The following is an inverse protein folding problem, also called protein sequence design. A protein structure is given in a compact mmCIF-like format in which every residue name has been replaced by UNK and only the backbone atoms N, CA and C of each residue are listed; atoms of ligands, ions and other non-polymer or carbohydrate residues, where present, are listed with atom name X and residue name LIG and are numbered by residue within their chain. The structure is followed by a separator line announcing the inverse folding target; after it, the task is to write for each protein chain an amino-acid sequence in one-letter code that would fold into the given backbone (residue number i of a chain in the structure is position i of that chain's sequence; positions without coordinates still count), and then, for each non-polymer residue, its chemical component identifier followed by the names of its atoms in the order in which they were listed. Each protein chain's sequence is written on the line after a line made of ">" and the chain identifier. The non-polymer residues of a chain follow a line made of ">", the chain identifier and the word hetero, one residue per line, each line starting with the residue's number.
data_IF_008385027828
#
_entry.id   IF_008385027828
#
_cell.length_a   1.000
_cell.length_b   1.000
_cell.length_c   1.000
_cell.angle_alpha   90.00
_cell.angle_beta   90.00
_cell.angle_gamma   90.00
#
_symmetry.space_group_name_H-M   'P 1'
#
loop_
_entity.id
_entity.type
_entity.pdbx_description
1 polymer ?
#
# COMPACT_ATOMS: atom_id res chain seq x y z
N UNK A 1 20.17 16.87 -12.74
CA UNK A 1 18.61 17.82 -12.52
C UNK A 1 17.77 17.62 -11.27
N UNK A 2 17.32 18.71 -10.09
CA UNK A 2 17.54 18.34 -8.98
C UNK A 2 15.84 18.17 -8.63
N UNK A 3 15.44 16.65 -8.46
CA UNK A 3 14.02 16.73 -8.07
C UNK A 3 13.43 17.42 -7.02
N UNK A 4 12.83 19.11 -7.14
CA UNK A 4 11.99 19.30 -6.29
C UNK A 4 10.59 18.78 -5.94
N UNK A 5 10.75 18.40 -4.14
CA UNK A 5 8.98 17.60 -4.39
C UNK A 5 8.39 18.77 -3.49
N UNK A 6 7.54 18.87 -3.42
CA UNK A 6 6.28 19.95 -2.85
C UNK A 6 4.79 19.59 -2.30
N UNK A 7 5.02 19.03 -0.87
CA UNK A 7 4.07 18.93 -0.07
C UNK A 7 2.80 19.57 0.12
N UNK A 8 1.38 19.58 -0.32
CA UNK A 8 0.15 20.33 -0.11
C UNK A 8 -0.49 19.52 1.21
N UNK A 9 -0.83 19.41 2.40
CA UNK A 9 -2.23 19.07 2.76
C UNK A 9 -3.24 19.31 2.55
N UNK A 10 -4.21 18.42 2.38
CA UNK A 10 -5.76 18.72 1.45
C UNK A 10 -6.74 18.40 2.92
N UNK A 11 -7.83 18.09 2.33
CA UNK A 11 -8.78 17.78 3.33
C UNK A 11 -9.06 16.55 4.03
N UNK A 12 -9.07 16.06 5.69
CA UNK A 12 -8.95 15.11 6.41
C UNK A 12 -9.77 14.24 5.65
N UNK A 13 -9.65 12.95 5.11
CA UNK A 13 -10.88 11.91 5.70
C UNK A 13 -12.14 11.89 6.62
N UNK A 14 -13.44 11.18 6.41
CA UNK A 14 -14.55 11.97 7.24
C UNK A 14 -14.07 9.98 8.01
N UNK A 15 -12.54 10.28 8.70
CA UNK A 15 -12.72 9.48 9.72
C UNK A 15 -12.30 9.77 11.04
N UNK A 16 -11.97 10.48 11.53
CA UNK A 16 -11.60 11.44 12.76
C UNK A 16 -10.60 10.49 13.47
N UNK A 17 -9.99 9.17 13.24
CA UNK A 17 -9.04 8.03 13.52
C UNK A 17 -8.33 8.16 12.30
N UNK A 18 -8.39 8.42 11.37
CA UNK A 18 -7.65 8.05 9.92
C UNK A 18 -8.05 6.22 10.11
N UNK A 19 -7.20 5.68 9.25
CA UNK A 19 -7.29 4.12 8.80
C UNK A 19 -5.97 3.63 8.30
N UNK A 20 -5.41 2.84 9.00
CA UNK A 20 -4.44 2.16 7.81
C UNK A 20 -4.58 0.99 6.95
N UNK A 21 -4.59 0.79 5.77
CA UNK A 21 -4.56 0.46 4.54
C UNK A 21 -5.55 -0.27 3.96
N UNK A 22 -6.64 1.28 3.94
CA UNK A 22 -7.47 1.37 2.90
C UNK A 22 -7.21 1.23 1.35
N UNK A 23 -8.44 0.62 1.00
CA UNK A 23 -8.06 0.68 -0.47
C UNK A 23 -8.34 1.81 -1.10
N UNK A 24 -7.56 2.33 -2.36
CA UNK A 24 -7.78 3.92 -2.73
C UNK A 24 -7.53 3.65 -4.12
N UNK A 25 -7.92 4.54 -4.82
CA UNK A 25 -7.89 4.91 -6.24
C UNK A 25 -8.76 6.22 -6.88
N UNK A 26 -8.49 6.02 -8.29
CA UNK A 26 -9.42 6.93 -8.77
C UNK A 26 -10.75 6.62 -9.81
N UNK A 27 -11.95 6.88 -9.43
CA UNK A 27 -13.28 6.59 -9.56
C UNK A 27 -13.30 7.88 -10.52
N UNK A 28 -13.92 7.78 -11.38
CA UNK A 28 -14.42 8.61 -12.89
C UNK A 28 -13.21 9.96 -12.85
N UNK A 29 -12.86 10.67 -12.43
CA UNK A 29 -11.94 11.54 -12.14
C UNK A 29 -11.41 11.99 -10.65
N UNK A 30 -12.22 11.13 -9.72
CA UNK A 30 -12.47 11.54 -8.31
C UNK A 30 -11.07 10.57 -7.86
N UNK A 31 -10.71 11.30 -6.50
CA UNK A 31 -10.02 10.05 -5.30
C UNK A 31 -11.31 9.79 -4.64
N UNK A 32 -10.92 8.26 -4.44
CA UNK A 32 -12.01 7.12 -3.42
C UNK A 32 -10.51 6.61 -2.67
N UNK A 33 -11.32 6.88 -1.17
CA UNK A 33 -10.82 6.00 -0.48
C UNK A 33 -11.81 5.01 0.33
N UNK A 34 -11.08 3.67 0.52
CA UNK A 34 -12.43 2.28 0.95
C UNK A 34 -11.74 1.46 1.88
N UNK A 35 -12.66 1.18 3.15
CA UNK A 35 -12.22 0.56 4.05
C UNK A 35 -11.02 1.17 5.09
N UNK A 36 -10.22 0.21 5.30
CA UNK A 36 -9.26 0.20 6.31
C UNK A 36 -9.42 -0.38 7.17
N UNK A 37 -8.70 -0.27 8.48
CA UNK A 37 -8.89 -0.76 9.76
C UNK A 37 -7.92 0.39 10.95
N UNK A 38 -9.28 0.55 11.87
CA UNK A 38 -8.10 1.57 13.09
C UNK A 38 -8.84 0.64 14.20
N UNK A 39 -8.39 1.87 15.85
CA UNK A 39 -9.09 1.44 16.69
C UNK A 39 -9.72 2.87 16.84
N UNK A 40 -10.84 2.66 16.77
CA UNK A 40 -12.19 3.83 17.20
C UNK A 40 -12.26 4.20 18.61
N UNK A 41 -12.32 3.11 20.09
CA UNK A 41 -12.70 3.63 20.84
C UNK A 41 -11.88 3.83 21.95
N UNK A 42 -10.49 2.85 21.65
CA UNK A 42 -9.18 2.99 22.72
C UNK A 42 -7.87 2.31 21.50
N UNK A 43 -7.09 3.34 22.23
CA UNK A 43 -5.74 2.38 21.64
C UNK A 43 -5.76 1.07 21.54
N UNK A 44 -4.80 0.22 21.38
CA UNK A 44 -4.19 -1.02 21.59
C UNK A 44 -3.56 -1.39 22.89
N UNK A 45 -3.00 -0.41 23.66
CA UNK A 45 -2.21 -0.58 24.91
C UNK A 45 -3.82 -0.59 25.71
N UNK A 46 -4.54 0.61 25.43
CA UNK A 46 -5.64 0.45 26.66
C UNK A 46 -6.99 -0.19 25.92
N UNK A 47 -6.35 -1.36 25.31
CA UNK A 47 -7.00 -2.74 25.30
C UNK A 47 -8.32 -2.61 24.25
N UNK A 48 -8.12 -1.77 23.42
CA UNK A 48 -8.70 -1.15 22.61
C UNK A 48 -9.32 -2.43 21.56
N UNK A 49 -10.09 -2.56 20.68
CA UNK A 49 -10.54 -3.39 19.66
C UNK A 49 -10.14 -2.85 18.43
N UNK A 50 -9.61 -3.63 17.52
CA UNK A 50 -9.54 -2.64 15.86
C UNK A 50 -10.37 -3.37 15.57
N UNK A 51 -10.98 -2.46 14.60
CA UNK A 51 -12.11 -2.57 13.71
C UNK A 51 -11.92 -2.04 12.44
N UNK A 52 -12.03 -3.41 11.24
CA UNK A 52 -12.60 -2.85 10.02
C UNK A 52 -13.74 -2.05 9.44
N UNK A 53 -13.39 -1.58 8.39
CA UNK A 53 -14.50 -0.31 7.97
C UNK A 53 -14.81 -0.85 6.80
N UNK A 54 -16.25 -0.34 6.26
CA UNK A 54 -16.66 -0.63 5.30
C UNK A 54 -17.03 0.67 4.27
N UNK A 55 -17.00 1.63 4.50
CA UNK A 55 -17.23 3.86 4.03
C UNK A 55 -16.28 3.53 3.03
N UNK A 56 -17.04 4.07 2.21
CA UNK A 56 -16.34 4.65 0.59
C UNK A 56 -16.28 6.07 0.80
N UNK A 57 -15.40 6.86 0.89
CA UNK A 57 -15.12 8.17 0.39
C UNK A 57 -15.04 8.52 -0.81
N UNK A 58 -15.39 9.76 -1.23
CA UNK A 58 -15.01 10.10 -2.56
C UNK A 58 -14.45 11.91 -2.52
N UNK A 59 -13.35 11.95 -3.08
CA UNK A 59 -12.73 13.83 -2.92
C UNK A 59 -12.68 13.82 -4.35
N UNK A 60 -13.94 14.97 -5.13
CA UNK A 60 -13.68 15.60 -6.15
C UNK A 60 -12.92 16.30 -6.80
N UNK A 61 -12.16 17.07 -5.95
CA UNK A 61 -11.53 18.19 -6.22
C UNK A 61 -10.44 18.50 -4.96
N UNK A 62 -9.42 18.77 -4.65
CA UNK A 62 -7.79 19.01 -3.46
C UNK A 62 -8.93 19.54 -2.48
N UNK A 63 -9.32 20.97 -3.04
CA UNK A 63 -9.81 21.57 -2.37
C UNK A 63 -11.96 21.37 -2.28
N UNK A 64 -12.31 20.43 -2.46
CA UNK A 64 -13.86 19.98 -1.68
C UNK A 64 -13.89 19.13 -0.81
N UNK A 65 -15.06 18.99 -0.37
CA UNK A 65 -15.73 18.37 0.78
C UNK A 65 -15.55 16.91 0.63
N UNK A 66 -15.09 15.93 1.05
CA UNK A 66 -15.13 14.33 1.30
C UNK A 66 -16.74 14.17 1.08
N UNK A 67 -17.13 13.10 -0.32
CA UNK A 67 -18.28 12.19 0.22
C UNK A 67 -18.67 11.59 0.75
N UNK A 68 -19.38 10.67 1.53
CA UNK A 68 -19.67 9.23 1.54
C UNK A 68 -20.58 8.54 0.52
N UNK A 69 -20.09 8.11 -0.30
CA UNK A 69 -20.86 7.82 -1.83
C UNK A 69 -21.17 6.17 -1.68
N UNK A 70 -21.07 5.25 -0.81
CA UNK A 70 -21.18 4.08 -0.46
C UNK A 70 -20.46 2.65 0.38
N UNK A 71 -20.30 1.86 0.32
CA UNK A 71 -19.93 0.89 1.76
C UNK A 71 -19.25 -0.64 0.28
N UNK A 72 -17.78 -0.89 1.11
CA UNK A 72 -17.57 -2.34 -0.24
C UNK A 72 -18.64 -3.12 0.43
N UNK A 73 -18.96 -4.44 0.11
CA UNK A 73 -19.91 -5.50 0.54
C UNK A 73 -19.24 -6.07 1.50
N UNK A 74 -17.70 -5.22 2.32
CA UNK A 74 -17.61 -6.20 3.48
C UNK A 74 -16.28 -5.24 4.38
N UNK A 75 -16.66 -5.41 5.32
CA UNK A 75 -15.34 -4.65 6.21
C UNK A 75 -14.37 -5.37 5.28
N UNK A 76 -13.25 -4.51 5.42
CA UNK A 76 -11.58 -4.83 4.33
C UNK A 76 -10.57 -3.95 4.55
N UNK A 77 -9.85 -4.34 4.44
CA UNK A 77 -8.74 -3.65 4.28
C UNK A 77 -7.38 -4.78 4.14
N UNK A 78 -5.96 -3.86 3.96
CA UNK A 78 -4.92 -4.88 3.82
C UNK A 78 -4.62 -5.16 2.58
N UNK A 79 -5.54 -5.45 1.46
CA UNK A 79 -5.74 -5.91 0.25
C UNK A 79 -4.54 -4.82 -1.00
N UNK A 80 -4.96 -5.00 -2.06
CA UNK A 80 -4.33 -4.59 -3.32
C UNK A 80 -5.35 -3.65 -3.77
N UNK A 81 -5.36 -2.43 -4.54
CA UNK A 81 -5.76 -1.50 -4.94
C UNK A 81 -5.14 -1.01 -6.24
N UNK A 82 -6.33 -1.20 -7.29
CA UNK A 82 -5.50 -0.55 -8.16
C UNK A 82 -6.47 0.27 -9.49
N UNK A 83 -6.05 1.49 -10.16
CA UNK A 83 -7.11 2.01 -11.15
C UNK A 83 -6.89 1.71 -12.26
N UNK A 84 -7.76 1.43 -12.66
CA UNK A 84 -7.95 1.04 -14.08
C UNK A 84 -9.11 1.80 -14.89
N UNK A 85 -9.34 1.48 -16.41
CA UNK A 85 -10.69 2.01 -17.03
C UNK A 85 -11.82 1.63 -16.20
N UNK A 86 -12.19 2.73 -16.25
CA UNK A 86 -13.85 2.42 -15.67
C UNK A 86 -13.87 2.06 -14.16
N UNK A 87 -12.99 1.92 -13.61
CA UNK A 87 -12.60 2.13 -11.97
C UNK A 87 -11.72 1.64 -10.90
N UNK A 88 -11.78 0.97 -9.93
CA UNK A 88 -10.92 0.90 -8.89
C UNK A 88 -10.52 -1.07 -8.82
N UNK A 89 -9.71 -1.72 -9.02
CA UNK A 89 -9.63 -3.19 -9.06
C UNK A 89 -9.75 -3.31 -7.49
N UNK A 90 -10.03 -3.91 -6.68
CA UNK A 90 -9.68 -4.12 -5.42
C UNK A 90 -9.21 -5.71 -5.13
N UNK A 91 -8.34 -6.35 -4.30
CA UNK A 91 -7.84 -7.66 -4.79
C UNK A 91 -7.68 -8.06 -3.10
N UNK A 92 -8.15 -9.48 -2.44
CA UNK A 92 -7.79 -9.70 -1.76
C UNK A 92 -7.78 -8.59 -0.04
N UNK A 93 -7.10 -8.91 0.65
CA UNK A 93 -7.18 -8.14 1.58
C UNK A 93 -7.29 -8.88 3.01
N UNK A 94 -8.05 -8.47 4.35
CA UNK A 94 -8.63 -9.35 5.40
C UNK A 94 -9.77 -8.34 6.21
N UNK A 95 -10.48 -9.41 7.29
CA UNK A 95 -11.11 -8.36 8.10
C UNK A 95 -10.61 -8.86 9.31
N UNK A 96 -11.57 -9.03 10.64
CA UNK A 96 -10.69 -9.51 12.17
C UNK A 96 -10.28 -10.97 12.27
N UNK A 97 -10.49 -11.80 11.14
CA UNK A 97 -10.92 -13.17 11.66
C UNK A 97 -9.95 -13.68 10.26
N UNK A 98 -10.08 -13.49 9.00
CA UNK A 98 -9.08 -14.21 8.28
C UNK A 98 -8.45 -13.21 7.05
N UNK A 99 -7.92 -13.94 5.91
CA UNK A 99 -7.36 -12.98 5.08
C UNK A 99 -8.48 -13.82 4.01
N UNK A 100 -8.91 -13.16 2.59
CA UNK A 100 -9.31 -13.48 1.38
C UNK A 100 -8.55 -13.40 0.29
N UNK A 101 -9.36 -13.97 -1.01
CA UNK A 101 -8.49 -13.84 -2.12
C UNK A 101 -9.56 -13.28 -2.93
N UNK A 102 -10.99 -13.08 -2.69
CA UNK A 102 -12.20 -12.24 -3.34
C UNK A 102 -11.11 -10.86 -4.32
N UNK A 103 -11.87 -10.68 -5.44
CA UNK A 103 -11.33 -9.27 -6.09
C UNK A 103 -12.53 -9.07 -6.16
N UNK A 104 -12.74 -7.09 -6.88
CA UNK A 104 -13.96 -6.80 -7.41
C UNK A 104 -13.39 -5.72 -8.32
N UNK A 105 -14.27 -5.49 -9.59
CA UNK A 105 -13.93 -4.00 -9.59
C UNK A 105 -15.12 -3.03 -9.21
N UNK A 106 -14.80 -2.31 -8.19
CA UNK A 106 -15.62 -1.06 -8.03
C UNK A 106 -15.56 0.05 -8.85
N UNK A 107 -17.10 0.20 -9.30
CA UNK A 107 -17.59 1.10 -10.39
C UNK A 107 -18.63 2.29 -10.47
N UNK A 108 -18.84 3.01 -10.80
CA UNK A 108 -20.52 4.00 -10.39
C UNK A 108 -20.78 3.83 -11.66
N UNK A 109 -22.14 3.47 -11.39
CA UNK A 109 -23.37 3.11 -12.23
C UNK A 109 -24.51 4.01 -11.79
N UNK A 110 -25.15 4.79 -12.57
CA UNK A 110 -25.99 6.01 -12.81
C UNK A 110 -25.84 6.80 -10.98
N UNK A 111 -24.93 7.06 -10.65
CA UNK A 111 -24.56 8.04 -9.44
C UNK A 111 -24.43 6.93 -8.01
N UNK A 112 -24.16 5.54 -8.03
CA UNK A 112 -23.87 4.76 -7.30
C UNK A 112 -22.55 3.45 -7.56
N UNK A 113 -21.92 3.79 -6.23
CA UNK A 113 -20.84 2.21 -6.09
C UNK A 113 -21.69 1.03 -6.58
N UNK A 114 -21.26 0.19 -7.13
CA UNK A 114 -21.54 -1.08 -7.47
C UNK A 114 -20.41 -1.99 -7.72
N UNK A 115 -20.22 -3.36 -7.97
CA UNK A 115 -19.11 -4.19 -7.35
C UNK A 115 -19.39 -5.04 -8.47
N UNK A 116 -18.59 -5.61 -9.33
CA UNK A 116 -18.15 -6.48 -10.11
C UNK A 116 -17.32 -7.82 -9.50
N UNK A 117 -17.81 -8.97 -9.42
CA UNK A 117 -16.61 -10.21 -9.03
C UNK A 117 -15.87 -9.79 -9.94
N UNK A 118 -14.66 -10.33 -9.81
CA UNK A 118 -13.44 -10.71 -10.98
C UNK A 118 -13.31 -11.46 -10.61
N UNK A 119 -12.18 -12.43 -11.11
CA UNK A 119 -11.28 -14.15 -10.64
C UNK A 119 -10.80 -13.11 -9.79
N UNK A 120 -11.10 -14.20 -8.73
CA UNK A 120 -10.02 -14.48 -7.28
C UNK A 120 -8.43 -14.59 -7.62
N UNK A 121 -7.96 -13.94 -6.72
CA UNK A 121 -6.19 -14.47 -6.35
C UNK A 121 -6.31 -15.76 -6.11
N UNK A 122 -5.28 -16.52 -6.65
CA UNK A 122 -5.14 -18.29 -6.36
C UNK A 122 -5.02 -18.38 -5.11
N UNK A 123 -4.77 -17.50 -3.87
CA UNK A 123 -5.06 -17.86 -2.66
C UNK A 123 -5.25 -16.28 -1.75
N UNK A 124 -5.57 -16.51 -0.25
CA UNK A 124 -6.23 -15.90 0.31
C UNK A 124 -4.65 -14.85 0.66
N UNK A 125 -4.81 -13.38 0.02
CA UNK A 125 -3.22 -12.78 0.88
C UNK A 125 -3.92 -11.30 1.33
N UNK A 126 -3.30 -10.73 2.69
CA UNK A 126 -3.04 -9.52 2.96
C UNK A 126 -1.90 -9.10 2.81
N UNK A 127 -1.55 -7.81 3.33
CA UNK A 127 -0.29 -7.42 3.77
C UNK A 127 0.87 -7.13 2.44
N UNK A 128 -0.10 -7.43 0.93
CA UNK A 128 0.67 -7.44 0.04
C UNK A 128 1.07 -5.76 -0.42
N UNK A 129 2.41 -5.96 -1.60
CA UNK A 129 2.90 -4.72 -1.93
C UNK A 129 2.24 -5.04 -3.53
N UNK A 130 2.04 -4.20 -4.20
CA UNK A 130 1.20 -4.05 -5.67
C UNK A 130 1.47 -2.82 -6.15
N UNK A 131 1.21 -2.97 -7.63
CA UNK A 131 1.31 -1.52 -8.56
C UNK A 131 1.08 -1.93 -9.78
N UNK A 132 0.64 -1.26 -10.39
CA UNK A 132 -0.15 -1.60 -12.21
C UNK A 132 1.69 -0.99 -12.90
N UNK A 133 1.63 -2.31 -13.86
CA UNK A 133 2.73 -2.34 -14.69
C UNK A 133 2.09 -2.81 -16.23
N UNK A 134 2.58 -1.35 -16.75
CA UNK A 134 1.47 -1.56 -17.77
C UNK A 134 0.05 -1.88 -17.61
N UNK A 135 -0.87 -2.71 -18.49
CA UNK A 135 -1.90 -3.29 -18.30
C UNK A 135 -1.97 -4.40 -16.80
N UNK A 136 -0.91 -4.82 -17.24
CA UNK A 136 -0.40 -6.22 -15.31
C UNK A 136 -0.90 -5.33 -14.06
N UNK A 137 -2.35 -5.69 -13.32
CA UNK A 137 -2.20 -5.95 -12.15
C UNK A 137 -1.12 -6.61 -11.23
N UNK A 138 -0.33 -6.15 -10.23
CA UNK A 138 0.64 -6.81 -10.04
C UNK A 138 0.57 -6.79 -8.12
N UNK A 139 0.49 -8.23 -7.67
CA UNK A 139 0.54 -8.16 -6.25
C UNK A 139 1.57 -9.47 -5.77
N UNK A 140 2.24 -9.10 -4.90
CA UNK A 140 3.73 -9.26 -4.66
C UNK A 140 3.52 -9.60 -3.12
N UNK A 141 4.35 -10.38 -2.55
CA UNK A 141 4.32 -11.32 -1.06
C UNK A 141 2.78 -11.34 -0.19
N UNK A 142 3.10 -10.86 0.69
CA UNK A 142 1.99 -10.86 1.26
C UNK A 142 2.20 -12.45 2.46
N UNK A 143 0.46 -12.34 3.07
CA UNK A 143 0.31 -13.78 3.98
C UNK A 143 -0.85 -14.15 3.99
N UNK A 144 -0.94 -15.33 4.36
CA UNK A 144 -2.15 -16.47 3.89
C UNK A 144 -3.19 -16.09 4.76
N UNK A 145 -2.83 -15.94 6.08
CA UNK A 145 -3.91 -16.13 7.04
C UNK A 145 -3.22 -15.31 8.16
N UNK A 146 -4.13 -14.69 8.75
CA UNK A 146 -3.23 -13.64 10.02
C UNK A 146 -2.76 -14.06 11.64
N UNK A 147 -2.74 -15.60 11.57
CA UNK A 147 -2.05 -16.40 12.00
C UNK A 147 -0.54 -16.88 11.28
N UNK A 148 -0.50 -16.75 10.34
CA UNK A 148 0.95 -17.08 9.43
C UNK A 148 1.99 -16.35 10.25
N UNK A 149 2.88 -17.26 10.84
CA UNK A 149 4.27 -17.12 11.10
C UNK A 149 5.26 -16.83 9.45
N UNK A 150 4.91 -17.03 8.18
CA UNK A 150 5.78 -17.04 7.01
C UNK A 150 5.23 -15.80 6.06
N UNK A 151 5.93 -15.18 5.37
CA UNK A 151 5.37 -14.76 4.52
C UNK A 151 5.00 -14.96 2.69
N UNK A 152 4.91 -14.47 1.85
CA UNK A 152 4.78 -15.44 0.52
C UNK A 152 6.08 -14.37 -0.16
N UNK A 153 6.65 -15.32 -0.97
CA UNK A 153 7.30 -14.85 -2.30
C UNK A 153 6.81 -14.70 -3.76
N UNK A 154 5.20 -15.03 -3.71
CA UNK A 154 4.94 -15.55 -5.06
C UNK A 154 4.64 -13.99 -5.59
N UNK A 155 4.53 -13.55 -6.77
CA UNK A 155 4.27 -12.43 -7.71
C UNK A 155 3.06 -13.02 -8.58
N UNK A 156 2.07 -12.64 -8.75
CA UNK A 156 0.62 -12.71 -9.06
C UNK A 156 0.82 -11.79 -9.99
N UNK A 157 -0.13 -12.09 -11.16
CA UNK A 157 -0.37 -10.90 -12.17
C UNK A 157 -2.13 -11.34 -12.96
N UNK A 158 -2.47 -10.26 -13.18
CA UNK A 158 -3.94 -10.10 -13.69
C UNK A 158 -3.96 -9.31 -15.25
N UNK A 159 -4.16 -9.45 -16.15
CA UNK A 159 -4.44 -8.63 -17.45
C UNK A 159 -5.93 -7.72 -16.92
N UNK A 160 -5.61 -6.44 -16.92
CA UNK A 160 -6.88 -5.36 -16.22
C UNK A 160 -7.36 -5.51 -18.29
N UNK A 161 -7.23 -5.55 -18.74
CA UNK A 161 -7.89 -5.69 -20.15
C UNK A 161 -8.56 -7.13 -20.78
N UNK A 162 -8.07 -8.13 -19.75
CA UNK A 162 -8.47 -9.74 -20.20
C UNK A 162 -9.01 -9.77 -18.50
N UNK A 163 -9.52 -9.47 -18.05
CA UNK A 163 -9.61 -10.17 -16.63
C UNK A 163 -10.45 -11.87 -16.67
N UNK A 164 -11.24 -11.35 -17.67
CA UNK A 164 -11.61 -13.26 -17.77
C UNK A 164 -10.73 -14.48 -17.84
N UNK A 165 -9.31 -13.84 -17.91
CA UNK A 165 -8.11 -15.12 -18.28
C UNK A 165 -7.73 -15.27 -16.67
N UNK A 166 -8.09 -14.08 -15.50
CA UNK A 166 -7.60 -14.68 -14.38
C UNK A 166 -6.14 -14.00 -13.85
N UNK A 167 -5.89 -14.62 -12.81
CA UNK A 167 -4.48 -14.51 -12.21
C UNK A 167 -3.63 -15.36 -12.67
N UNK A 168 -2.19 -14.94 -13.23
CA UNK A 168 -1.41 -16.27 -13.67
C UNK A 168 0.30 -15.45 -12.31
N UNK A 169 0.89 -16.42 -12.14
CA UNK A 169 1.87 -16.29 -12.01
C UNK A 169 2.91 -15.76 -12.69
N UNK A 170 3.74 -15.11 -12.50
CA UNK A 170 5.17 -14.44 -12.65
C UNK A 170 6.56 -15.32 -11.73
N UNK A 171 7.26 -15.57 -12.50
CA UNK A 171 9.12 -15.96 -11.61
C UNK A 171 8.65 -15.26 -9.97
N UNK A 172 9.20 -15.99 -9.03
CA UNK A 172 8.97 -15.43 -7.83
C UNK A 172 9.92 -14.54 -6.97
N UNK A 173 9.92 -13.86 -6.16
CA UNK A 173 11.05 -13.00 -5.68
C UNK A 173 12.10 -13.57 -5.49
N UNK A 174 13.24 -13.53 -5.97
CA UNK A 174 14.25 -14.72 -5.78
C UNK A 174 14.65 -14.11 -4.18
N UNK A 175 14.79 -12.97 -3.53
CA UNK A 175 14.79 -12.79 -2.27
C UNK A 175 14.22 -13.43 -1.13
N UNK A 176 14.22 -12.92 0.35
CA UNK A 176 13.62 -13.70 1.28
C UNK A 176 11.66 -13.28 1.06
N UNK A 177 10.92 -14.05 1.54
CA UNK A 177 9.74 -13.95 1.68
C UNK A 177 9.21 -12.63 2.19
N UNK A 178 8.33 -12.03 2.18
CA UNK A 178 7.74 -10.74 2.70
C UNK A 178 6.22 -10.54 2.94
N UNK A 179 6.10 -9.61 4.09
CA UNK A 179 4.56 -8.75 3.83
C UNK A 179 4.99 -7.61 3.40
N UNK A 180 4.41 -6.63 3.36
CA UNK A 180 4.07 -4.95 3.28
C UNK A 180 5.75 -4.47 2.71
N UNK A 181 5.90 -4.68 1.37
CA UNK A 181 7.09 -4.55 0.58
C UNK A 181 6.89 -3.12 0.17
N UNK A 182 7.73 -2.36 -0.44
CA UNK A 182 7.48 -1.33 -1.24
C UNK A 182 7.23 -1.68 -2.56
N UNK A 183 6.27 -1.73 -3.59
CA UNK A 183 6.56 -2.06 -4.48
C UNK A 183 6.28 -1.19 -5.96
N UNK A 184 6.75 -0.93 -7.12
CA UNK A 184 6.46 0.37 -7.80
C UNK A 184 6.83 0.18 -9.15
N UNK A 185 6.86 0.82 -10.29
CA UNK A 185 6.83 0.72 -11.47
C UNK A 185 7.77 2.23 -12.35
N UNK A 186 8.72 1.54 -12.70
CA UNK A 186 9.15 2.87 -13.74
C UNK A 186 9.73 2.08 -14.94
N UNK A 187 9.46 2.90 -16.40
CA UNK A 187 9.34 2.51 -17.58
C UNK A 187 8.97 1.22 -17.54
N UNK A 188 9.81 0.05 -18.34
CA UNK A 188 9.41 -1.30 -18.59
C UNK A 188 10.13 -2.02 -17.05
N UNK A 189 9.42 -1.64 -15.85
CA UNK A 189 10.34 -2.59 -14.66
C UNK A 189 9.19 -2.40 -13.49
N UNK A 190 9.42 -3.25 -12.94
CA UNK A 190 8.83 -3.55 -11.25
C UNK A 190 9.84 -3.74 -10.48
N UNK A 191 9.68 -2.92 -9.70
CA UNK A 191 10.73 -2.31 -8.68
C UNK A 191 10.19 -2.81 -7.27
N UNK A 192 10.78 -3.89 -6.41
CA UNK A 192 10.22 -4.82 -5.03
C UNK A 192 11.41 -4.41 -4.23
N UNK A 193 11.21 -3.17 -2.92
CA UNK A 193 12.16 -2.92 -2.32
C UNK A 193 11.71 -3.01 -0.44
N UNK A 194 12.22 -3.73 0.39
CA UNK A 194 12.67 -3.17 1.29
C UNK A 194 10.98 -4.58 2.34
N UNK A 195 10.25 -4.57 2.81
CA UNK A 195 8.80 -5.30 3.69
C UNK A 195 9.45 -6.03 4.70
N UNK A 196 8.83 -7.18 5.89
CA UNK A 196 9.55 -7.94 6.42
C UNK A 196 9.32 -9.73 5.70
N UNK A 197 10.00 -10.22 6.25
CA UNK A 197 10.00 -11.53 6.49
C UNK A 197 9.46 -11.93 7.60
N UNK A 198 8.56 -12.93 8.11
CA UNK A 198 8.34 -13.89 9.23
C UNK A 198 8.78 -15.17 9.32
N UNK A 199 8.78 -15.22 10.88
CA UNK A 199 9.15 -16.22 11.24
C UNK A 199 8.53 -16.72 12.35
N UNK A 200 8.09 -18.00 13.28
CA UNK A 200 7.98 -18.16 14.65
C UNK A 200 9.00 -17.77 15.41
N UNK A 201 8.24 -16.80 15.91
CA UNK A 201 9.22 -16.95 17.06
C UNK A 201 8.68 -17.50 18.80
N UNK A 202 9.45 -17.57 19.79
CA UNK A 202 8.97 -18.15 20.79
C UNK A 202 7.86 -19.01 21.46
N UNK A 203 7.19 -18.10 21.43
CA UNK A 203 5.43 -17.98 21.55
C UNK A 203 4.74 -18.71 20.59
N UNK A 204 5.08 -18.67 19.42
CA UNK A 204 4.13 -18.94 18.24
C UNK A 204 4.12 -17.99 17.16
N UNK A 205 3.97 -16.99 17.88
CA UNK A 205 3.63 -15.82 17.11
C UNK A 205 4.53 -15.28 16.31
N UNK A 206 4.20 -14.73 14.87
CA UNK A 206 5.27 -14.57 14.17
C UNK A 206 6.24 -13.00 14.52
N UNK A 207 6.99 -13.25 14.24
CA UNK A 207 8.71 -12.54 14.55
C UNK A 207 8.49 -12.28 12.78
N UNK A 208 9.13 -10.31 12.89
CA UNK A 208 9.63 -9.70 11.92
C UNK A 208 11.29 -9.80 11.42
N UNK A 209 11.76 -10.15 10.64
CA UNK A 209 13.06 -9.29 9.87
C UNK A 209 12.68 -8.53 9.04
N UNK A 210 13.42 -7.41 9.19
CA UNK A 210 13.12 -6.17 8.76
C UNK A 210 14.28 -6.23 7.34
N UNK A 211 13.84 -5.77 5.98
CA UNK A 211 14.55 -6.31 5.18
C UNK A 211 14.62 -4.88 4.90
N UNK A 212 16.02 -4.57 3.82
CA UNK A 212 16.33 -3.77 3.04
C UNK A 212 16.68 -3.86 1.55
N UNK A 213 16.79 -5.03 1.02
CA UNK A 213 17.25 -5.74 0.20
C UNK A 213 16.04 -5.01 -1.20
N UNK A 214 16.69 -4.90 -2.71
CA UNK A 214 15.35 -4.29 -3.85
C UNK A 214 15.69 -4.99 -5.17
N UNK A 215 14.76 -5.45 -5.06
CA UNK A 215 14.78 -6.24 -6.48
C UNK A 215 14.07 -5.42 -7.95
N UNK A 216 14.74 -4.94 -9.12
CA UNK A 216 14.30 -4.88 -10.39
C UNK A 216 13.72 -6.58 -11.43
N UNK A 217 12.51 -5.96 -11.38
CA UNK A 217 11.28 -7.28 -13.17
C UNK A 217 11.29 -7.00 -14.18
N UNK A 218 11.93 -7.34 -15.09
CA UNK A 218 11.68 -7.32 -16.80
C UNK A 218 11.05 -7.90 -17.12
N UNK A 219 10.02 -8.12 -18.13
CA UNK A 219 9.74 -9.37 -18.99
C UNK A 219 10.83 -10.01 -19.95
N UNK A 220 11.57 -9.50 -19.99
CA UNK A 220 13.01 -10.23 -21.11
C UNK A 220 14.30 -10.42 -19.81
N UNK A 221 14.42 -9.72 -18.75
CA UNK A 221 15.56 -10.18 -18.21
C UNK A 221 15.05 -10.47 -16.82
N UNK A 222 14.20 -11.17 -16.71
CA UNK A 222 13.62 -11.34 -15.19
C UNK A 222 14.03 -10.59 -13.92
N UNK A 223 14.27 -11.46 -12.49
CA UNK A 223 15.11 -10.51 -11.66
C UNK A 223 15.98 -10.23 -11.54
N UNK A 224 16.50 -8.88 -11.00
CA UNK A 224 17.60 -8.43 -10.53
C UNK A 224 17.56 -8.13 -9.58
N UNK A 225 19.07 -8.40 -8.64
CA UNK A 225 19.06 -7.86 -7.12
C UNK A 225 19.44 -6.61 -7.51
N UNK A 226 19.00 -5.54 -6.83
CA UNK A 226 20.28 -3.91 -6.76
C UNK A 226 20.50 -4.18 -5.55
N UNK A 227 20.85 -2.82 -5.27
CA UNK A 227 21.88 -2.20 -3.94
C UNK A 227 20.93 -2.49 -2.83
N UNK A 228 21.26 -2.36 -1.71
CA UNK A 228 20.39 -2.33 -0.74
C UNK A 228 19.88 -0.98 -0.52
N UNK A 229 18.92 -0.75 0.28
CA UNK A 229 18.29 0.62 1.21
C UNK A 229 19.55 0.74 2.23
N UNK A 230 19.65 2.32 2.64
CA UNK A 230 20.56 2.34 3.97
C UNK A 230 19.77 1.76 5.46
N UNK A 231 18.60 1.98 4.98
CA UNK A 231 17.79 1.02 6.31
C UNK A 231 16.50 0.45 5.50
N UNK A 232 15.72 -0.01 6.57
CA UNK A 232 14.58 -0.82 5.56
C UNK A 232 13.53 0.20 6.37
N UNK A 233 12.51 -0.25 5.12
CA UNK A 233 11.10 0.65 5.06
C UNK A 233 10.10 -0.12 5.08
N UNK A 234 9.76 -0.68 6.09
CA UNK A 234 8.56 -1.94 5.66
C UNK A 234 7.50 -0.80 6.01
N UNK A 235 6.42 -1.32 5.18
CA UNK A 235 5.02 -1.05 5.03
C UNK A 235 4.65 1.02 4.51
N UNK A 236 5.81 1.38 3.55
CA UNK A 236 5.77 2.78 2.93
C UNK A 236 4.47 2.83 2.05
N UNK A 237 4.10 3.51 1.80
CA UNK A 237 2.56 4.02 0.79
C UNK A 237 3.53 3.48 -0.45
N UNK A 238 2.18 2.10 -0.54
CA UNK A 238 2.12 1.60 -1.85
C UNK A 238 0.73 1.87 -2.75
N UNK A 239 1.47 1.77 -4.12
CA UNK A 239 2.38 1.77 -4.77
C UNK A 239 3.25 2.63 -4.47
N UNK A 240 4.51 2.43 -4.64
CA UNK A 240 5.66 3.51 -4.85
C UNK A 240 5.88 4.54 -5.44
N UNK A 241 5.40 6.10 -5.14
CA UNK A 241 5.32 6.83 -6.06
C UNK A 241 6.57 7.03 -7.32
N UNK A 242 5.97 7.28 -8.17
CA UNK A 242 7.20 7.42 -9.52
C UNK A 242 7.32 8.87 -9.22
N UNK A 243 8.70 9.47 -9.05
CA UNK A 243 9.11 10.40 -9.43
C UNK A 243 10.38 10.44 -10.28
N UNK A 244 10.31 11.07 -11.26
CA UNK A 244 11.55 11.92 -12.64
C UNK A 244 11.63 9.89 -12.54
N UNK A 245 12.88 9.67 -12.95
CA UNK A 245 13.71 8.76 -13.84
C UNK A 245 13.60 7.93 -12.16
N UNK A 246 13.01 7.50 -10.97
CA UNK A 246 13.05 6.63 -10.03
C UNK A 246 11.55 6.56 -9.51
N UNK A 247 11.48 5.70 -8.44
CA UNK A 247 10.36 5.86 -6.94
C UNK A 247 10.92 6.37 -5.70
N UNK A 248 10.19 6.90 -5.41
CA UNK A 248 10.02 7.08 -4.00
C UNK A 248 9.84 6.53 -2.51
N UNK A 249 10.83 6.42 -1.80
CA UNK A 249 10.13 5.56 -0.81
C UNK A 249 10.00 6.37 0.07
N UNK A 250 8.69 7.21 1.05
CA UNK A 250 8.75 8.04 1.60
C UNK A 250 8.23 7.07 2.71
N UNK A 251 8.79 7.50 4.30
CA UNK A 251 9.06 6.95 5.33
C UNK A 251 9.08 5.31 5.26
N UNK A 252 8.46 4.36 6.33
CA UNK A 252 8.49 2.82 6.61
C UNK A 252 9.06 2.54 7.54
N UNK A 253 8.40 1.49 8.26
CA UNK A 253 9.11 0.69 9.72
C UNK A 253 10.42 0.69 9.25
N UNK A 254 11.47 0.77 10.03
CA UNK A 254 12.62 0.22 10.16
C UNK A 254 13.50 -0.26 10.88
N UNK A 255 12.14 -0.89 12.04
CA UNK A 255 12.38 -1.87 12.98
C UNK A 255 13.31 -1.22 14.20
N UNK A 256 14.06 -0.38 14.05
CA UNK A 256 14.89 0.42 15.14
C UNK A 256 14.42 0.36 16.51
N UNK A 257 13.12 0.48 16.04
CA UNK A 257 12.00 1.22 17.21
C UNK A 257 11.09 0.21 17.83
N UNK A 258 11.29 -1.07 17.35
CA UNK A 258 10.28 -2.17 17.44
C UNK A 258 10.02 -2.82 18.73
N UNK A 259 11.31 -2.52 19.36
CA UNK A 259 11.01 -2.58 20.64
C UNK A 259 10.61 -1.80 21.99
N UNK A 260 10.44 -0.51 21.80
CA UNK A 260 9.54 0.29 22.12
C UNK A 260 8.09 0.19 22.17
N UNK A 261 7.28 0.33 23.45
CA UNK A 261 6.25 0.11 23.60
C UNK A 261 5.20 0.77 23.22
N UNK A 262 3.82 0.39 22.48
CA UNK A 262 3.29 1.46 21.37
C UNK A 262 2.97 2.62 21.88
N UNK A 263 2.57 3.09 23.46
CA UNK A 263 1.89 3.68 24.68
C UNK A 263 3.39 5.17 24.42
N UNK A 264 4.44 4.67 24.20
CA UNK A 264 5.42 6.01 24.16
C UNK A 264 6.24 5.80 22.53
N UNK A 265 5.67 5.16 22.05
CA UNK A 265 6.13 5.03 20.56
C UNK A 265 6.67 6.02 19.96
N UNK A 266 7.47 6.92 19.46
CA UNK A 266 8.00 8.56 19.23
C UNK A 266 7.10 9.18 17.64
N UNK A 267 6.92 7.40 16.87
CA UNK A 267 6.35 7.41 15.41
C UNK A 267 7.31 7.15 14.23
N UNK A 268 7.04 6.69 13.63
CA UNK A 268 8.12 6.94 12.09
C UNK A 268 8.63 7.77 11.70
N UNK A 269 9.68 7.92 10.86
CA UNK A 269 10.70 8.68 10.44
C UNK A 269 10.09 8.95 8.59
N UNK A 270 9.79 10.83 8.47
CA UNK A 270 9.61 10.92 7.37
C UNK A 270 10.62 10.84 6.84
N UNK A 271 11.73 10.16 6.39
CA UNK A 271 12.63 10.17 5.19
C UNK A 271 12.41 9.88 3.99
N UNK A 272 12.96 10.28 3.01
CA UNK A 272 12.60 10.00 1.37
C UNK A 272 13.78 9.92 0.74
N UNK A 273 13.34 8.23 0.24
CA UNK A 273 14.90 7.53 -0.58
C UNK A 273 13.95 7.65 -1.86
N UNK A 274 15.13 8.04 -2.42
CA UNK A 274 14.73 7.84 -4.06
C UNK A 274 15.73 6.33 -4.81
N UNK A 275 14.79 5.30 -5.28
CA UNK A 275 15.79 4.44 -5.44
C UNK A 275 15.57 4.34 -7.61
N UNK A 276 16.54 3.87 -7.92
CA UNK A 276 16.53 3.89 -9.29
C UNK A 276 17.12 2.25 -9.18
N UNK A 277 17.24 2.21 -11.05
CA UNK A 277 18.15 1.06 -11.37
C UNK A 277 19.27 0.99 -10.78
N UNK A 278 19.85 2.16 -10.59
CA UNK A 278 21.21 2.86 -10.49
C UNK A 278 21.99 2.47 -9.24
N UNK A 279 21.22 2.53 -8.01
CA UNK A 279 21.07 2.94 -6.63
C UNK A 279 20.47 3.18 -6.28
N UNK A 280 19.96 4.07 -4.87
CA UNK A 280 19.60 5.12 -3.89
C UNK A 280 20.41 6.46 -3.26
N UNK A 281 19.21 6.89 -3.07
CA UNK A 281 19.55 8.31 -2.51
C UNK A 281 18.95 8.98 -1.82
N UNK A 282 19.27 10.06 -0.72
CA UNK A 282 18.69 10.41 0.15
C UNK A 282 18.00 11.23 -0.34
N UNK A 283 16.13 11.99 -0.31
CA UNK A 283 16.19 13.39 -1.18
C UNK A 283 15.53 14.13 -0.10
N UNK A 284 15.89 13.73 1.61
CA UNK A 284 14.96 14.60 2.59
C UNK A 284 14.15 13.98 3.26
N UNK A 285 13.28 14.90 3.82
CA UNK A 285 12.12 14.37 4.98
C UNK A 285 10.77 15.08 4.52
N UNK A 286 9.96 14.22 4.35
CA UNK A 286 8.31 14.60 4.25
C UNK A 286 7.86 15.33 5.09
N UNK A 287 6.92 16.29 5.27
CA UNK A 287 5.81 16.68 6.41
C UNK A 287 5.45 15.33 7.29
N UNK A 288 5.32 14.71 6.98
CA UNK A 288 4.30 13.32 7.28
C UNK A 288 5.52 11.90 7.46
N UNK A 289 4.80 10.87 8.16
CA UNK A 289 5.61 9.84 8.42
C UNK A 289 4.40 8.74 8.45
N UNK A 290 3.49 8.59 7.19
CA UNK A 290 2.26 7.75 7.24
C UNK A 290 3.26 6.01 6.33
N UNK A 291 3.21 5.21 7.09
CA UNK A 291 3.02 3.70 6.73
C UNK A 291 1.86 2.99 6.75
N UNK A 292 1.61 1.71 6.07
CA UNK A 292 0.48 1.28 6.31
C UNK A 292 -0.46 1.32 5.19
N UNK A 293 -0.16 2.57 4.05
CA UNK A 293 -1.10 2.71 3.28
C UNK A 293 -1.20 3.07 1.84
N UNK A 294 -2.45 2.89 0.77
CA UNK A 294 -2.42 2.87 -0.14
C UNK A 294 -1.93 4.21 -1.22
N UNK A 295 -0.69 4.23 -1.51
CA UNK A 295 -1.10 5.86 -2.54
C UNK A 295 -1.21 5.86 -3.58
N UNK A 296 -1.84 6.94 -3.70
CA UNK A 296 -2.85 7.16 -5.45
C UNK A 296 -2.55 8.21 -6.47
N UNK A 297 -1.90 8.10 -7.49
CA UNK A 297 -1.86 8.78 -9.14
C UNK A 297 -3.05 9.39 -8.98
N UNK A 298 -3.11 11.04 -8.94
CA UNK A 298 -4.78 11.51 -8.68
C UNK A 298 -3.88 13.34 -9.30
N UNK A 299 -4.53 13.72 -10.70
CA UNK A 299 -4.20 14.80 -11.60
C UNK A 299 -2.88 15.42 -11.21
N UNK A 300 -1.94 13.86 -11.47
CA UNK A 300 -0.34 14.80 -11.66
C UNK A 300 0.13 14.75 -10.40
N UNK A 301 -0.27 14.55 -9.83
CA UNK A 301 0.84 14.49 -8.09
C UNK A 301 -0.02 13.02 -7.46
N UNK A 302 0.74 12.84 -6.72
CA UNK A 302 0.31 11.31 -5.69
C UNK A 302 -0.09 11.63 -4.29
N UNK A 303 -1.08 11.18 -3.77
CA UNK A 303 -1.86 11.13 -3.03
C UNK A 303 -1.55 10.04 -1.97
N UNK A 304 -1.51 10.44 -0.68
CA UNK A 304 -1.23 9.66 0.33
C UNK A 304 -2.29 10.10 1.66
N UNK A 305 -3.69 9.06 1.22
CA UNK A 305 -5.04 9.29 2.17
C UNK A 305 -4.65 8.90 3.38
N UNK A 306 -4.70 9.54 4.42
CA UNK A 306 -4.33 8.49 5.70
C UNK A 306 -3.26 7.82 5.96
N UNK A 307 -3.69 6.86 6.92
CA UNK A 307 -2.22 5.58 7.27
C UNK A 307 -1.78 5.76 8.60
N UNK A 308 -0.70 5.20 9.25
CA UNK A 308 -0.42 4.44 10.38
C UNK A 308 0.85 5.65 10.69
N UNK A 309 0.70 6.73 11.86
CA UNK A 309 2.30 7.48 12.50
C UNK A 309 3.27 6.67 13.49
N UNK A 310 2.55 5.81 14.09
CA UNK A 310 2.95 4.86 15.07
C UNK A 310 2.15 3.64 15.07
N UNK A 311 2.93 2.94 15.84
CA UNK A 311 1.95 1.56 16.01
C UNK A 311 0.83 1.50 16.98
N UNK A 312 -0.23 1.28 16.05
CA UNK A 312 -1.00 1.48 16.96
C UNK A 312 -2.57 3.10 16.60
N UNK A 313 -1.55 3.64 15.96
CA UNK A 313 -2.40 5.35 16.06
C UNK A 313 -2.15 5.33 14.78
N UNK A 314 -3.35 5.77 14.22
CA UNK A 314 -3.64 5.95 12.51
C UNK A 314 -3.79 7.99 12.46
N UNK A 315 -4.11 8.14 11.31
CA UNK A 315 -4.22 9.65 11.45
C UNK A 315 -5.42 9.88 10.18
N UNK A 316 -5.90 10.55 10.17
CA UNK A 316 -6.95 11.04 8.99
C UNK A 316 -6.41 12.04 7.88
N UNK A 317 -5.55 12.37 8.06
CA UNK A 317 -4.16 13.57 7.43
C UNK A 317 -4.51 13.14 6.05
N UNK A 318 -4.74 13.56 4.97
CA UNK A 318 -4.30 13.67 3.59
C UNK A 318 -3.23 14.61 2.84
N UNK A 319 -1.77 14.09 2.24
CA UNK A 319 -1.27 14.80 1.90
C UNK A 319 -1.35 14.57 0.32
N UNK A 320 -1.27 15.48 -0.68
CA UNK A 320 -0.64 15.23 -2.03
C UNK A 320 1.08 16.22 -2.45
N UNK A 321 1.56 15.20 -3.35
CA UNK A 321 3.10 15.15 -3.52
C UNK A 321 3.16 15.46 -5.01
N UNK A 322 3.57 16.48 -4.83
CA UNK A 322 3.96 17.15 -6.65
C UNK A 322 5.81 16.96 -6.82
N UNK A 323 5.85 16.30 -7.87
CA UNK A 323 7.43 16.68 -8.23
C UNK A 323 7.85 17.12 -9.55
N UNK A 324 8.83 18.39 -9.75
CA UNK A 324 9.31 19.42 -10.82
C UNK A 324 10.76 18.99 -10.96
N UNK A 325 10.87 18.88 -12.13
CA UNK A 325 12.35 18.82 -12.21
C UNK A 325 13.04 20.42 -12.32
N UNK A 326 14.13 20.82 -11.83
CA UNK A 326 14.80 22.12 -11.86
C UNK A 326 16.12 21.54 -13.11
#
# INVERSE_FOLDING_TARGET
>A
METLLQFRRIADIPNARGVAAPFAGVLNTSLVVAGGANFPMAYPWERGAKVWHDRIYRLREPDADWETIGKLPQPLGYGASFTVDGGVVVAGGSDSGRHFANCYLMMENRGKVVFEPLPSLPIPLANVGFAKFGDLLVVVGGQETPASTSASKRVFAMDSTAFGKGWFELPPLPGPARILPGVGVVADSIFVCSGADLYPGPDGKAVRNYLRDCYRYTVFGGWKRLADLPKAAVAPPCPLPQIADGLAIFSGDDGSRAWIPQAVHPGFDGDITKVTARGTRALGSAPFAHVTITAVAWRGSWVIPSGEIRPGVRTPAVWMITSAEK
#
